data_IF_382021362866
#
_entry.id   IF_382021362866
#
_cell.length_a   1.000
_cell.length_b   1.000
_cell.length_c   1.000
_cell.angle_alpha   90.00
_cell.angle_beta   90.00
_cell.angle_gamma   90.00
#
_symmetry.space_group_name_H-M   'P 1'
#
loop_
_entity.id
_entity.type
_entity.pdbx_description
1 polymer ?
#
# COMPACT_ATOMS: atom_id res chain seq x y z
N UNK A 1 24.83 -25.81 -4.84
CA UNK A 1 24.05 -24.80 -4.48
C UNK A 1 24.99 -23.88 -4.12
N UNK A 2 25.34 -22.43 -3.65
CA UNK A 2 26.14 -21.73 -3.54
C UNK A 2 26.69 -21.55 -1.79
N UNK A 3 27.71 -21.79 -1.45
CA UNK A 3 27.91 -21.46 0.11
C UNK A 3 27.20 -20.34 0.50
N UNK A 4 26.37 -20.06 1.72
CA UNK A 4 25.31 -18.64 2.18
C UNK A 4 26.21 -18.54 3.43
N UNK A 5 26.90 -16.86 3.12
CA UNK A 5 27.72 -16.00 3.65
C UNK A 5 26.71 -15.17 4.96
N UNK A 6 25.68 -14.39 4.26
CA UNK A 6 24.93 -14.20 5.21
C UNK A 6 23.62 -14.40 4.81
N UNK A 7 22.46 -14.00 5.63
CA UNK A 7 20.71 -14.20 5.43
C UNK A 7 20.73 -13.14 5.95
N UNK A 8 19.10 -12.24 5.66
CA UNK A 8 18.39 -11.30 6.24
C UNK A 8 16.85 -10.77 4.95
N UNK A 9 16.26 -10.08 5.64
CA UNK A 9 15.12 -9.92 4.86
C UNK A 9 15.28 -9.74 3.28
N UNK A 10 14.77 -10.25 2.53
CA UNK A 10 14.75 -10.17 1.42
C UNK A 10 13.80 -8.51 0.64
N UNK A 11 14.52 -7.68 -0.03
CA UNK A 11 13.70 -6.66 -0.16
C UNK A 11 13.43 -6.91 -2.14
N UNK A 12 12.67 -6.49 -2.83
CA UNK A 12 12.36 -6.95 -4.35
C UNK A 12 12.28 -8.57 -4.43
N UNK A 13 12.63 -8.69 -5.68
CA UNK A 13 12.33 -10.59 -5.65
C UNK A 13 13.58 -10.59 -6.93
N UNK A 14 14.92 -9.81 -6.95
CA UNK A 14 16.06 -10.03 -8.19
C UNK A 14 17.02 -10.54 -7.34
N UNK A 15 17.86 -10.95 -7.98
CA UNK A 15 19.11 -11.58 -7.91
C UNK A 15 20.25 -10.63 -8.64
N UNK A 16 21.41 -10.38 -7.92
CA UNK A 16 22.92 -9.68 -8.48
C UNK A 16 23.80 -10.39 -8.51
N UNK A 17 24.82 -10.00 -8.93
CA UNK A 17 26.60 -10.58 -8.38
C UNK A 17 27.19 -9.28 -8.98
N UNK A 18 28.26 -9.31 -7.32
CA UNK A 18 29.34 -7.91 -7.39
C UNK A 18 29.68 -8.46 -6.26
N UNK A 19 31.70 -7.31 -6.80
CA UNK A 19 32.31 -7.33 -5.54
C UNK A 19 31.58 -6.58 -4.26
N UNK A 20 32.15 -7.49 -2.99
CA UNK A 20 31.38 -6.17 -1.89
C UNK A 20 32.15 -4.96 -1.81
N UNK A 21 31.85 -4.32 -1.41
CA UNK A 21 32.49 -2.52 -0.75
C UNK A 21 31.63 -2.17 0.77
N UNK A 22 32.54 -2.74 1.39
CA UNK A 22 32.23 -2.50 3.08
C UNK A 22 32.64 -0.97 3.19
N UNK A 23 31.47 -0.29 4.10
CA UNK A 23 31.21 0.82 4.13
C UNK A 23 30.72 1.18 5.44
N UNK A 24 31.69 1.61 6.20
CA UNK A 24 31.64 2.21 7.57
C UNK A 24 31.30 3.53 7.41
N UNK A 25 31.68 4.48 7.03
CA UNK A 25 30.84 5.79 7.19
C UNK A 25 30.75 6.80 5.84
N UNK A 26 30.13 7.65 5.43
CA UNK A 26 29.37 8.36 4.11
C UNK A 26 30.71 8.88 3.36
N UNK A 27 32.38 9.41 3.94
CA UNK A 27 33.04 9.70 3.77
C UNK A 27 33.52 9.07 2.32
N UNK A 28 34.09 7.24 2.33
CA UNK A 28 34.54 6.71 0.96
C UNK A 28 33.14 6.77 0.18
N UNK A 29 32.56 7.19 -0.12
CA UNK A 29 31.61 6.86 -1.37
C UNK A 29 32.23 7.49 -2.88
N UNK A 30 33.20 8.27 -2.84
CA UNK A 30 34.04 8.25 -4.39
C UNK A 30 34.59 7.55 -4.73
N UNK A 31 34.94 5.95 -3.66
CA UNK A 31 35.98 4.53 -4.05
C UNK A 31 34.44 3.67 -4.40
N UNK A 32 33.46 4.08 -4.43
CA UNK A 32 32.62 3.02 -4.92
C UNK A 32 32.49 2.89 -6.33
N UNK A 33 32.38 1.64 -6.41
CA UNK A 33 32.37 1.14 -8.53
C UNK A 33 30.89 1.08 -8.91
N UNK A 34 30.59 1.46 -9.96
CA UNK A 34 29.12 1.19 -10.38
C UNK A 34 29.21 -0.80 -10.40
N UNK A 35 28.20 -1.23 -9.77
CA UNK A 35 28.03 -2.77 -10.06
C UNK A 35 28.24 -3.30 -8.83
N UNK A 36 29.23 -2.68 -8.18
CA UNK A 36 29.50 -3.03 -6.56
C UNK A 36 28.72 -3.72 -5.73
N UNK A 37 28.61 -4.08 -4.55
CA UNK A 37 27.29 -5.01 -3.55
C UNK A 37 27.75 -3.87 -2.36
N UNK A 38 27.18 -3.13 -1.79
CA UNK A 38 27.15 -2.11 -1.47
C UNK A 38 27.02 -3.03 -0.09
N UNK A 39 28.09 -3.03 1.47
CA UNK A 39 27.26 -3.64 2.19
C UNK A 39 28.11 -2.63 3.76
N UNK A 40 26.83 -2.17 4.64
CA UNK A 40 26.65 -1.64 5.28
C UNK A 40 26.05 -2.21 6.83
N UNK A 41 26.58 -1.18 7.91
CA UNK A 41 25.59 -1.49 9.10
C UNK A 41 24.32 -1.27 8.91
N UNK A 42 24.16 0.41 8.91
CA UNK A 42 23.07 1.18 8.02
C UNK A 42 23.19 1.95 6.83
N UNK A 43 22.31 2.66 6.52
CA UNK A 43 22.12 3.74 5.47
C UNK A 43 21.26 4.70 5.78
N UNK A 44 21.78 5.70 5.27
CA UNK A 44 21.28 7.57 5.37
C UNK A 44 21.11 7.79 4.12
N UNK A 45 20.02 9.04 4.09
CA UNK A 45 19.57 9.48 2.72
C UNK A 45 20.94 10.06 2.10
N UNK A 46 22.01 10.08 2.87
CA UNK A 46 22.93 11.11 1.63
C UNK A 46 24.01 9.69 1.30
N UNK A 47 23.79 8.48 1.38
CA UNK A 47 23.82 7.31 0.71
C UNK A 47 23.44 6.70 -0.61
N UNK A 48 22.00 7.63 -1.16
CA UNK A 48 21.41 7.95 -1.95
C UNK A 48 22.34 7.60 -3.54
N UNK A 49 22.88 8.36 -3.87
CA UNK A 49 24.00 8.40 -4.76
C UNK A 49 24.76 7.29 -5.19
N UNK A 50 25.16 6.35 -4.26
CA UNK A 50 25.80 5.38 -4.40
C UNK A 50 25.06 4.09 -4.71
N UNK A 51 23.94 4.18 -3.86
CA UNK A 51 22.88 3.31 -3.58
C UNK A 51 22.35 3.00 -5.26
N UNK A 52 21.87 4.00 -5.79
CA UNK A 52 22.00 3.76 -7.68
C UNK A 52 22.47 3.22 -8.07
N UNK A 53 24.19 3.04 -7.87
CA UNK A 53 25.03 2.92 -9.04
C UNK A 53 25.01 1.25 -8.38
N UNK A 54 24.93 1.10 -7.20
CA UNK A 54 25.31 -0.47 -6.61
C UNK A 54 24.05 -1.56 -7.23
N UNK A 55 25.14 -2.65 -7.26
CA UNK A 55 24.38 -3.93 -7.75
C UNK A 55 23.19 -4.57 -6.67
N UNK A 56 23.54 -4.54 -5.66
CA UNK A 56 22.82 -5.33 -4.58
C UNK A 56 23.03 -4.20 -3.67
N UNK A 57 22.25 -4.21 -2.07
CA UNK A 57 22.60 -3.81 -0.76
C UNK A 57 22.13 -4.58 0.08
N UNK A 58 23.06 -4.65 1.49
CA UNK A 58 22.99 -5.64 2.55
C UNK A 58 23.36 -4.89 3.67
N UNK A 59 22.41 -4.95 4.35
CA UNK A 59 22.49 -4.30 5.53
C UNK A 59 22.40 -5.19 7.01
N UNK A 60 23.61 -4.55 8.12
CA UNK A 60 23.42 -5.55 9.18
C UNK A 60 21.98 -5.40 10.00
N UNK A 61 21.79 -3.61 9.99
CA UNK A 61 20.36 -3.41 10.83
C UNK A 61 19.24 -3.17 9.59
N UNK A 62 18.02 -2.99 10.08
CA UNK A 62 17.04 -2.46 9.07
C UNK A 62 15.67 -3.71 9.08
N UNK A 63 14.69 -3.35 8.57
CA UNK A 63 13.80 -3.87 8.38
C UNK A 63 12.76 -3.64 7.02
N UNK A 64 11.76 -4.14 6.82
CA UNK A 64 11.35 -4.02 5.49
C UNK A 64 10.83 -2.58 5.32
N UNK A 65 10.60 -1.63 6.33
CA UNK A 65 10.35 0.06 6.02
C UNK A 65 11.71 0.99 6.51
N UNK A 66 13.09 0.13 6.69
CA UNK A 66 13.83 0.99 6.80
C UNK A 66 14.65 1.67 5.40
N UNK A 67 15.42 2.78 5.47
CA UNK A 67 16.20 3.46 4.12
C UNK A 67 16.33 2.48 3.60
N UNK A 68 17.38 1.70 3.74
CA UNK A 68 18.04 1.05 2.62
C UNK A 68 16.55 -0.16 1.82
N UNK A 69 16.21 -0.17 2.71
CA UNK A 69 14.68 -1.39 1.72
C UNK A 69 14.17 -0.33 1.21
N UNK A 70 13.72 1.20 1.89
CA UNK A 70 12.88 1.99 0.57
C UNK A 70 13.27 1.95 -0.89
N UNK A 71 14.65 2.90 -0.41
CA UNK A 71 15.36 3.17 -1.49
C UNK A 71 15.83 1.72 -2.81
N UNK A 72 16.28 0.26 -2.57
CA UNK A 72 16.51 -0.49 -3.20
C UNK A 72 15.06 -1.00 -3.64
N UNK A 73 13.72 -0.52 -3.19
CA UNK A 73 12.73 -1.11 -3.94
C UNK A 73 12.13 -0.04 -5.52
N UNK A 74 12.33 1.53 -5.15
CA UNK A 74 12.37 2.69 -5.89
C UNK A 74 13.24 2.27 -6.86
N UNK A 75 14.71 2.04 -6.69
CA UNK A 75 15.75 1.74 -7.76
C UNK A 75 15.48 0.59 -8.33
N UNK A 76 14.72 -0.73 -7.68
CA UNK A 76 14.46 -1.88 -8.65
C UNK A 76 15.69 -2.91 -8.45
N UNK A 77 16.53 -2.65 -7.24
CA UNK A 77 17.60 -3.50 -6.91
C UNK A 77 17.17 -4.55 -5.85
N UNK A 78 18.00 -5.75 -5.93
CA UNK A 78 18.27 -6.62 -4.57
C UNK A 78 19.15 -6.34 -3.30
N UNK A 79 17.93 -6.14 -2.13
CA UNK A 79 18.88 -6.05 -0.88
C UNK A 79 17.90 -6.86 0.36
N UNK A 80 19.47 -7.73 1.00
CA UNK A 80 19.32 -8.05 2.11
C UNK A 80 19.49 -7.01 3.39
N UNK A 81 18.38 -6.88 4.20
CA UNK A 81 18.17 -6.36 5.03
C UNK A 81 18.45 -6.83 6.39
N UNK A 82 18.83 -6.36 7.94
CA UNK A 82 18.67 -7.04 8.99
C UNK A 82 19.78 -8.23 8.80
N UNK A 83 20.57 -8.14 8.06
CA UNK A 83 21.12 -9.25 8.43
C UNK A 83 22.66 -9.40 9.19
N UNK A 84 22.80 -8.89 10.15
CA UNK A 84 23.06 -8.79 11.79
C UNK A 84 25.01 -9.32 11.94
N UNK A 85 25.34 -9.35 11.36
CA UNK A 85 27.05 -9.43 10.60
C UNK A 85 27.38 -9.80 9.46
N UNK A 86 26.73 -9.21 8.16
CA UNK A 86 27.37 -9.11 7.15
C UNK A 86 28.04 -8.51 6.84
N UNK A 87 28.68 -7.07 7.86
CA UNK A 87 29.78 -6.44 7.57
C UNK A 87 31.17 -7.25 8.37
N UNK A 88 31.18 -8.09 9.09
CA UNK A 88 31.93 -8.62 9.71
C UNK A 88 32.13 -10.55 8.52
N UNK A 89 31.23 -10.85 8.03
CA UNK A 89 31.41 -12.08 7.73
C UNK A 89 31.88 -11.88 5.62
N UNK A 90 31.47 -10.68 5.33
CA UNK A 90 32.04 -10.38 3.92
C UNK A 90 33.16 -9.73 3.99
N UNK A 91 34.30 -9.78 2.72
CA UNK A 91 35.56 -9.16 2.76
C UNK A 91 34.98 -7.89 1.81
N UNK A 92 35.98 -6.92 2.18
CA UNK A 92 35.73 -5.86 0.81
C UNK A 92 36.57 -6.75 -0.57
N UNK A 93 35.65 -6.64 -1.50
CA UNK A 93 36.26 -6.93 -3.18
C UNK A 93 36.30 -8.61 -3.04
N UNK A 94 35.43 -9.26 -1.92
CA UNK A 94 34.70 -10.57 -2.32
C UNK A 94 34.10 -10.26 -3.54
N UNK A 95 33.80 -11.58 -4.39
CA UNK A 95 32.59 -11.57 -5.35
C UNK A 95 31.34 -12.13 -4.73
N UNK A 96 30.19 -11.60 -4.55
CA UNK A 96 28.88 -12.74 -3.75
C UNK A 96 28.23 -12.22 -4.96
N UNK A 97 27.08 -13.24 -4.69
CA UNK A 97 25.32 -13.09 -5.38
C UNK A 97 24.81 -12.70 -4.11
N UNK A 98 23.87 -11.54 -4.08
CA UNK A 98 22.46 -11.50 -3.62
C UNK A 98 21.71 -12.18 -4.08
N UNK A 99 20.23 -12.49 -3.52
CA UNK A 99 19.37 -13.48 -4.12
C UNK A 99 18.73 -12.90 -2.85
N UNK A 100 17.17 -12.32 -3.50
CA UNK A 100 15.99 -11.69 -3.04
C UNK A 100 14.74 -12.82 -3.74
N UNK A 101 14.96 -13.81 -4.27
CA UNK A 101 14.07 -15.04 -5.15
C UNK A 101 13.89 -15.79 -4.75
N UNK A 102 13.96 -16.50 -3.18
CA UNK A 102 13.86 -16.98 -2.73
C UNK A 102 12.82 -16.92 -1.70
N UNK A 103 12.08 -16.09 -1.56
CA UNK A 103 10.93 -15.59 -0.47
C UNK A 103 10.69 -14.83 0.58
N UNK A 104 10.53 -14.63 1.28
CA UNK A 104 11.11 -13.54 2.83
C UNK A 104 12.27 -13.24 2.84
N UNK A 105 13.14 -14.66 2.83
CA UNK A 105 14.71 -14.64 3.57
C UNK A 105 15.61 -14.39 1.91
N UNK A 106 16.38 -13.10 2.15
CA UNK A 106 17.02 -13.04 1.61
C UNK A 106 18.63 -13.87 1.63
N UNK A 107 19.23 -14.27 0.61
CA UNK A 107 20.55 -15.27 1.06
C UNK A 107 21.89 -13.89 0.03
N UNK A 108 23.01 -13.69 0.89
CA UNK A 108 24.35 -13.63 0.26
C UNK A 108 25.19 -14.51 0.13
N UNK A 109 25.52 -14.94 -1.01
CA UNK A 109 26.16 -16.90 -1.19
C UNK A 109 27.59 -15.88 -1.97
N UNK A 110 28.80 -17.01 -1.44
CA UNK A 110 29.97 -16.95 -1.54
C UNK A 110 30.18 -16.34 -3.29
N UNK A 111 31.01 -16.28 -4.12
CA UNK A 111 31.18 -15.84 -5.71
C UNK A 111 29.72 -15.90 -6.50
N UNK A 112 30.54 -16.03 -7.57
CA UNK A 112 29.58 -15.75 -8.58
C UNK A 112 28.49 -17.35 -8.53
N UNK A 113 27.26 -17.18 -8.32
CA UNK A 113 26.34 -18.20 -8.20
C UNK A 113 25.82 -18.56 -9.70
N UNK A 114 25.57 -19.43 -10.35
CA UNK A 114 25.04 -19.17 -11.44
C UNK A 114 23.47 -19.89 -11.52
N UNK A 115 23.09 -18.42 -11.73
CA UNK A 115 21.09 -19.03 -11.71
C UNK A 115 20.85 -18.63 -13.34
N UNK A 116 19.78 -19.39 -13.43
CA UNK A 116 18.73 -19.09 -14.17
C UNK A 116 17.94 -18.19 -14.15
N UNK A 117 17.10 -17.52 -15.95
CA UNK A 117 16.55 -16.56 -15.56
C UNK A 117 14.89 -17.16 -16.72
N UNK A 118 14.33 -17.35 -16.18
CA UNK A 118 13.12 -17.30 -17.20
C UNK A 118 12.40 -16.15 -17.12
N UNK A 119 12.21 -15.45 -18.71
CA UNK A 119 11.44 -15.13 -19.09
C UNK A 119 10.07 -15.04 -19.71
N UNK A 120 8.91 -15.09 -19.36
CA UNK A 120 7.88 -15.34 -20.27
C UNK A 120 7.15 -14.56 -20.81
N UNK A 121 7.34 -14.20 -21.85
CA UNK A 121 6.34 -13.53 -22.79
C UNK A 121 4.64 -13.55 -22.72
N UNK A 122 4.48 -12.65 -22.38
CA UNK A 122 2.94 -13.00 -21.68
C UNK A 122 1.82 -12.19 -22.74
N UNK A 123 2.67 -11.39 -23.39
CA UNK A 123 1.82 -10.70 -24.52
C UNK A 123 1.18 -11.60 -25.64
N UNK A 124 1.77 -13.04 -25.82
CA UNK A 124 1.49 -13.37 -27.09
C UNK A 124 -0.01 -14.39 -26.47
N UNK A 125 0.01 -14.08 -24.64
CA UNK A 125 -0.83 -14.86 -24.50
C UNK A 125 -2.21 -15.00 -24.97
N UNK A 126 -3.14 -15.84 -25.08
CA UNK A 126 -4.47 -16.13 -25.52
C UNK A 126 -5.08 -15.92 -24.67
N UNK A 127 -6.15 -14.70 -24.60
CA UNK A 127 -7.18 -14.53 -23.51
C UNK A 127 -8.47 -15.18 -23.15
N UNK A 128 -8.36 -15.87 -21.59
CA UNK A 128 -9.04 -16.05 -21.72
C UNK A 128 -10.50 -16.24 -21.63
N UNK A 129 -11.73 -17.26 -21.56
CA UNK A 129 -13.01 -16.79 -21.43
C UNK A 129 -13.68 -16.15 -20.54
N UNK A 130 -12.99 -16.09 -19.45
CA UNK A 130 -13.34 -15.81 -18.15
C UNK A 130 -12.64 -13.93 -17.75
N UNK A 131 -12.55 -13.11 -16.83
CA UNK A 131 -11.63 -11.95 -16.88
C UNK A 131 -11.01 -12.58 -15.92
N UNK A 132 -10.17 -11.88 -16.18
CA UNK A 132 -8.82 -11.90 -14.55
C UNK A 132 -8.64 -10.91 -14.12
N UNK A 133 -9.08 -10.84 -13.28
CA UNK A 133 -8.83 -9.13 -12.26
C UNK A 133 -7.61 -9.51 -11.09
N UNK A 134 -7.40 -8.33 -10.83
CA UNK A 134 -6.11 -8.15 -9.32
C UNK A 134 -6.73 -7.84 -8.34
N UNK A 135 -5.79 -7.88 -7.18
CA UNK A 135 -6.85 -7.35 -5.94
C UNK A 135 -5.52 -6.12 -5.88
N UNK A 136 -5.94 -5.36 -5.63
CA UNK A 136 -5.01 -4.10 -5.14
C UNK A 136 -5.55 -3.16 -3.84
N UNK A 137 -4.49 -3.04 -2.77
CA UNK A 137 -5.04 -1.86 -1.92
C UNK A 137 -3.88 -0.73 -1.87
N UNK A 138 -2.89 -0.90 -2.23
CA UNK A 138 -1.99 0.32 -1.89
C UNK A 138 -1.45 1.05 -3.70
N UNK A 139 -2.18 2.26 -3.94
CA UNK A 139 -2.13 3.17 -4.86
C UNK A 139 -0.73 3.49 -5.27
N UNK A 140 0.50 3.29 -4.53
CA UNK A 140 1.38 3.58 -5.31
C UNK A 140 1.65 2.25 -5.76
N UNK A 141 1.05 0.95 -5.74
CA UNK A 141 1.69 -0.15 -6.74
C UNK A 141 0.46 -0.13 -8.23
N UNK A 142 -0.54 0.75 -7.96
CA UNK A 142 -1.24 0.65 -9.38
C UNK A 142 -0.46 1.04 -10.43
N UNK A 143 0.24 1.35 -10.80
CA UNK A 143 0.91 1.66 -12.27
C UNK A 143 1.37 0.38 -12.21
N UNK A 144 2.61 0.16 -11.54
CA UNK A 144 2.87 -1.01 -11.85
C UNK A 144 2.09 -2.34 -11.96
N UNK A 145 1.49 -2.09 -11.29
CA UNK A 145 0.22 -3.72 -11.16
C UNK A 145 -0.54 -3.55 -12.62
N UNK A 146 -0.98 -2.34 -13.17
CA UNK A 146 -1.77 -2.32 -14.21
C UNK A 146 -0.90 -2.53 -15.63
N UNK A 147 0.35 -2.87 -15.75
CA UNK A 147 1.14 -3.50 -16.70
C UNK A 147 0.88 -5.07 -16.89
N UNK A 148 0.28 -5.29 -15.86
CA UNK A 148 0.14 -7.38 -15.80
C UNK A 148 -1.40 -7.11 -16.85
N UNK A 149 -1.34 -8.22 -17.99
CA UNK A 149 -2.06 -8.88 -18.22
C UNK A 149 -3.60 -8.95 -17.83
N UNK A 150 -3.96 -8.30 -17.22
CA UNK A 150 -5.77 -8.46 -16.13
C UNK A 150 -6.55 -7.73 -17.25
N UNK A 151 -7.64 -8.15 -16.48
CA UNK A 151 -9.05 -7.05 -17.02
C UNK A 151 -9.31 -6.12 -16.22
N UNK A 152 -9.22 -5.75 -15.35
CA UNK A 152 -9.17 -4.38 -13.99
C UNK A 152 -8.71 -5.09 -12.70
N UNK A 153 -9.20 -3.90 -11.55
CA UNK A 153 -9.45 -4.45 -10.49
C UNK A 153 -10.25 -4.78 -9.54
N UNK A 154 -10.37 -6.22 -9.27
CA UNK A 154 -11.43 -7.05 -9.25
C UNK A 154 -11.82 -6.62 -7.57
N UNK A 155 -10.77 -6.22 -6.68
CA UNK A 155 -10.94 -5.91 -5.11
C UNK A 155 -10.23 -4.52 -4.85
N UNK A 156 -10.46 -3.58 -4.83
CA UNK A 156 -9.84 -2.35 -4.47
C UNK A 156 -10.21 -1.99 -2.99
N UNK A 157 -9.23 -2.24 -1.92
CA UNK A 157 -9.42 -1.79 -0.67
C UNK A 157 -9.50 -0.59 -0.34
N UNK A 158 -10.39 0.12 0.03
CA UNK A 158 -10.56 1.30 0.70
C UNK A 158 -9.75 1.63 1.80
N UNK A 159 -9.75 0.68 2.52
CA UNK A 159 -9.05 0.99 4.07
C UNK A 159 -7.50 0.56 4.19
N UNK A 160 -6.81 0.12 2.94
CA UNK A 160 -5.68 0.77 2.50
C UNK A 160 -4.82 2.14 2.73
N UNK A 161 -6.17 2.59 1.82
CA UNK A 161 -5.95 3.90 1.51
C UNK A 161 -5.91 5.01 2.51
N UNK A 162 -7.15 4.64 3.78
CA UNK A 162 -7.29 5.08 5.22
C UNK A 162 -6.40 4.58 5.97
N UNK A 163 -5.70 3.51 6.04
CA UNK A 163 -4.64 3.78 6.90
C UNK A 163 -3.48 4.00 6.69
N UNK A 164 -2.62 4.35 5.33
CA UNK A 164 -1.67 4.93 4.92
C UNK A 164 -2.08 5.90 4.53
N UNK A 165 -2.61 6.63 4.38
CA UNK A 165 -2.33 7.97 3.98
C UNK A 165 -3.33 9.04 4.24
N UNK A 166 -4.65 8.66 5.05
CA UNK A 166 -5.73 9.05 6.11
C UNK A 166 -4.89 9.01 7.20
N UNK A 167 -5.53 7.89 8.30
CA UNK A 167 -4.89 7.70 9.59
C UNK A 167 -5.39 7.92 10.73
N UNK A 168 -6.56 8.70 10.07
CA UNK A 168 -7.77 9.43 11.19
C UNK A 168 -9.21 8.42 10.79
N UNK A 169 -9.68 8.29 11.84
CA UNK A 169 -11.64 7.70 11.91
C UNK A 169 -11.68 8.99 10.97
N UNK A 170 -12.92 8.80 10.04
CA UNK A 170 -14.03 9.44 9.22
C UNK A 170 -15.30 10.24 10.24
N UNK A 171 -15.40 10.04 11.28
CA UNK A 171 -16.11 10.76 12.15
C UNK A 171 -15.05 12.05 13.30
N UNK A 172 -13.80 11.49 13.57
CA UNK A 172 -13.01 12.07 14.12
C UNK A 172 -12.92 13.14 13.56
N UNK A 173 -12.98 13.52 11.82
CA UNK A 173 -12.44 14.72 11.15
C UNK A 173 -13.82 15.84 11.39
N UNK A 174 -15.03 15.00 11.27
CA UNK A 174 -16.53 15.44 11.19
C UNK A 174 -16.73 16.37 12.65
N UNK A 175 -16.23 15.93 13.63
CA UNK A 175 -16.26 16.22 15.40
C UNK A 175 -15.32 15.94 16.18
N UNK A 176 -14.51 16.70 15.90
CA UNK A 176 -13.10 16.59 16.68
C UNK A 176 -13.49 17.13 18.00
N UNK A 177 -14.49 18.02 18.64
CA UNK A 177 -14.89 18.40 19.55
C UNK A 177 -15.21 17.25 20.93
N UNK A 178 -15.41 15.84 20.14
CA UNK A 178 -15.46 14.72 21.19
C UNK A 178 -14.78 14.16 21.45
N UNK A 179 -13.34 14.03 20.93
CA UNK A 179 -12.26 13.68 21.38
C UNK A 179 -11.80 14.27 22.53
N UNK A 180 -11.72 13.44 23.38
CA UNK A 180 -11.37 14.07 24.93
C UNK A 180 -10.36 14.52 25.45
N UNK A 181 -9.19 13.81 24.90
CA UNK A 181 -7.47 13.98 25.09
C UNK A 181 -7.61 15.27 24.28
N UNK A 182 -6.75 16.33 24.78
CA UNK A 182 -6.68 17.38 24.25
C UNK A 182 -5.57 17.41 23.25
N UNK A 183 -4.30 16.42 23.62
CA UNK A 183 -3.22 16.03 22.70
C UNK A 183 -3.61 15.55 21.20
N UNK A 184 -4.91 14.17 21.69
CA UNK A 184 -4.86 13.05 20.49
C UNK A 184 -5.96 14.70 19.48
N UNK A 185 -6.69 15.80 20.11
CA UNK A 185 -7.46 16.00 19.22
C UNK A 185 -6.70 17.18 18.53
N UNK A 186 -5.59 17.91 19.14
CA UNK A 186 -4.53 18.84 18.73
C UNK A 186 -4.06 17.99 17.25
N UNK A 187 -3.80 16.66 17.74
CA UNK A 187 -2.68 15.73 15.89
C UNK A 187 -3.95 15.77 15.07
N UNK A 188 -5.33 15.36 15.60
CA UNK A 188 -6.27 15.25 14.81
C UNK A 188 -6.14 16.58 13.79
N UNK A 189 -6.80 17.64 14.72
CA UNK A 189 -6.85 19.03 14.07
C UNK A 189 -5.40 19.35 13.21
N UNK A 190 -4.36 18.78 13.32
CA UNK A 190 -3.16 19.12 12.43
C UNK A 190 -2.89 19.15 10.93
N UNK A 191 -3.83 17.63 11.07
CA UNK A 191 -3.74 16.34 9.60
C UNK A 191 -4.68 17.36 8.33
N UNK A 192 -5.24 17.98 8.90
CA UNK A 192 -5.99 18.92 7.81
C UNK A 192 -5.51 20.60 7.64
N UNK A 193 -4.24 20.96 8.42
CA UNK A 193 -3.48 21.94 8.00
C UNK A 193 -3.68 22.58 7.05
N UNK A 194 -3.87 23.45 6.14
CA UNK A 194 -3.70 23.78 4.94
C UNK A 194 -4.93 23.70 4.07
N UNK A 195 -5.67 22.86 4.75
CA UNK A 195 -7.02 22.49 3.98
C UNK A 195 -8.35 23.27 4.39
N UNK A 196 -9.26 23.28 4.00
CA UNK A 196 -10.57 24.01 4.69
C UNK A 196 -10.83 23.44 5.92
N UNK A 197 -11.00 22.33 6.28
CA UNK A 197 -11.50 21.55 7.09
C UNK A 197 -11.23 20.34 7.16
N UNK A 198 -11.60 19.42 8.00
CA UNK A 198 -11.12 17.60 8.12
C UNK A 198 -12.04 17.27 6.69
N UNK A 199 -13.13 17.32 6.66
CA UNK A 199 -14.16 16.94 5.63
C UNK A 199 -13.22 17.16 4.35
N UNK A 200 -12.91 18.04 4.44
CA UNK A 200 -12.42 18.33 2.51
C UNK A 200 -11.24 17.77 2.68
N UNK A 201 -10.13 17.37 4.27
CA UNK A 201 -8.79 16.74 3.84
C UNK A 201 -9.23 15.40 3.87
N UNK A 202 -10.42 14.89 4.19
CA UNK A 202 -10.78 13.28 4.33
C UNK A 202 -11.12 12.68 2.79
N UNK A 203 -12.54 13.70 2.30
CA UNK A 203 -12.42 13.55 0.84
C UNK A 203 -11.57 13.18 -0.03
N UNK A 204 -10.35 14.53 0.08
CA UNK A 204 -9.03 14.39 -1.16
C UNK A 204 -8.47 13.41 -1.04
N UNK A 205 -8.22 13.38 0.43
CA UNK A 205 -7.00 12.21 0.47
C UNK A 205 -7.26 10.69 -0.22
N UNK A 206 -8.81 10.71 0.34
CA UNK A 206 -9.44 9.11 -0.06
C UNK A 206 -9.38 9.26 -1.73
N UNK A 207 -10.14 10.45 -2.65
CA UNK A 207 -10.41 10.48 -3.60
C UNK A 207 -9.06 10.67 -4.42
N UNK A 208 -7.88 11.13 -3.91
CA UNK A 208 -6.53 10.90 -4.40
C UNK A 208 -6.03 9.43 -4.49
N UNK A 209 -5.99 8.64 -3.47
CA UNK A 209 -5.38 7.00 -3.46
C UNK A 209 -6.17 6.37 -4.30
N UNK A 210 -7.82 6.17 -4.34
CA UNK A 210 -8.96 5.42 -5.18
C UNK A 210 -8.50 5.90 -6.99
N UNK A 211 -8.66 7.64 -6.85
CA UNK A 211 -8.56 8.18 -8.32
C UNK A 211 -6.80 7.66 -9.04
N UNK A 212 -5.98 7.50 -8.04
CA UNK A 212 -4.63 6.58 -8.53
C UNK A 212 -4.79 5.67 -9.08
N UNK A 213 -5.53 4.73 -8.42
CA UNK A 213 -5.60 3.40 -8.56
C UNK A 213 -6.77 3.10 -9.40
N UNK A 214 -7.76 4.04 -9.62
CA UNK A 214 -8.37 4.32 -11.02
C UNK A 214 -7.86 4.43 -12.22
N UNK A 215 -6.96 5.42 -12.29
CA UNK A 215 -6.64 6.14 -13.54
C UNK A 215 -5.27 4.91 -13.61
N UNK A 216 -4.66 4.22 -13.14
CA UNK A 216 -3.75 3.20 -13.66
C UNK A 216 -4.36 2.48 -14.26
N UNK A 217 -5.84 1.95 -14.21
CA UNK A 217 -6.21 0.97 -14.84
C UNK A 217 -7.60 1.64 -15.85
N UNK A 218 -7.57 2.44 -16.21
CA UNK A 218 -8.61 3.35 -16.86
C UNK A 218 -8.76 2.91 -18.80
N UNK A 219 -8.85 2.20 -19.06
CA UNK A 219 -10.53 2.14 -18.89
C UNK A 219 -11.12 0.99 -18.60
N UNK A 220 -10.18 -0.23 -18.11
CA UNK A 220 -10.47 -1.18 -17.69
C UNK A 220 -11.35 -0.73 -15.87
N UNK A 221 -12.16 -1.63 -15.98
CA UNK A 221 -12.63 -1.56 -14.36
C UNK A 221 -11.90 -1.39 -13.39
N UNK A 222 -12.36 -0.86 -12.39
CA UNK A 222 -11.63 -0.71 -11.38
C UNK A 222 -13.11 -0.69 -10.09
N UNK A 223 -13.17 -1.99 -9.47
CA UNK A 223 -14.00 -2.52 -8.53
C UNK A 223 -13.80 -2.13 -6.68
N UNK A 224 -13.95 -0.53 -6.37
CA UNK A 224 -13.53 -0.11 -4.89
C UNK A 224 -14.68 -0.84 -4.00
N UNK A 225 -13.96 -1.45 -2.83
CA UNK A 225 -15.20 -2.14 -1.48
C UNK A 225 -14.98 -0.42 -0.27
N UNK A 226 -16.02 -0.07 -0.29
CA UNK A 226 -16.22 0.48 0.60
C UNK A 226 -15.41 0.13 2.20
N UNK A 227 -15.46 0.98 2.81
CA UNK A 227 -14.25 0.35 3.92
C UNK A 227 -14.92 -0.40 4.96
N UNK A 228 -13.99 -1.35 5.02
CA UNK A 228 -14.80 -2.87 5.64
C UNK A 228 -13.82 -2.94 7.09
N UNK A 229 -13.64 -2.20 8.15
CA UNK A 229 -12.93 -2.29 9.14
C UNK A 229 -13.67 -2.84 9.98
N UNK A 230 -13.15 -3.56 11.17
CA UNK A 230 -14.24 -4.07 12.05
C UNK A 230 -13.97 -2.83 13.56
N UNK A 231 -14.90 -2.70 14.61
CA UNK A 231 -14.65 -1.55 15.39
C UNK A 231 -13.82 -1.74 15.87
N UNK A 232 -12.97 -2.26 16.08
CA UNK A 232 -11.70 -2.41 16.90
C UNK A 232 -10.67 -1.56 15.88
N UNK A 233 -10.68 -1.87 14.67
CA UNK A 233 -9.57 -1.25 13.96
C UNK A 233 -10.18 -0.16 13.66
N UNK A 234 -11.21 0.43 13.71
CA UNK A 234 -11.75 1.65 13.54
C UNK A 234 -11.46 2.37 14.56
N UNK A 235 -11.43 2.00 15.89
CA UNK A 235 -11.12 2.63 17.17
C UNK A 235 -9.40 3.00 17.39
N UNK A 236 -8.83 1.90 16.59
CA UNK A 236 -7.67 1.98 16.68
C UNK A 236 -6.49 3.27 15.45
N UNK A 237 -7.82 3.95 14.60
CA UNK A 237 -7.48 5.14 13.91
C UNK A 237 -7.26 6.28 15.23
N UNK A 238 -6.76 7.35 14.44
CA UNK A 238 -6.38 8.34 15.38
C UNK A 238 -7.76 8.95 15.58
N UNK A 239 -7.99 9.68 16.96
CA UNK A 239 -9.42 9.87 17.28
C UNK A 239 -10.83 8.43 17.26
N UNK A 240 -10.37 7.38 17.10
CA UNK A 240 -11.38 7.00 16.57
C UNK A 240 -12.35 6.28 18.06
N UNK A 241 -11.17 6.03 19.84
CA UNK A 241 -11.83 5.32 20.37
C UNK A 241 -13.49 5.81 20.66
N UNK A 242 -13.25 7.04 20.69
CA UNK A 242 -14.80 7.64 21.09
C UNK A 242 -16.25 7.58 20.47
N UNK A 243 -16.05 6.92 19.08
CA UNK A 243 -16.89 6.61 17.92
C UNK A 243 -17.49 5.46 17.84
N UNK A 244 -16.53 4.60 18.17
CA UNK A 244 -16.47 2.93 18.18
C UNK A 244 -16.98 2.20 19.43
N UNK A 245 -18.26 1.62 19.06
CA UNK A 245 -18.29 0.58 20.45
C UNK A 245 -17.25 -0.40 20.59
N UNK A 246 -17.46 -0.67 21.99
CA UNK A 246 -16.97 -1.71 22.42
C UNK A 246 -17.58 -3.34 22.27
N UNK A 247 -16.77 -4.01 21.23
CA UNK A 247 -17.56 -5.65 21.11
C UNK A 247 -16.49 -6.21 20.99
N UNK A 248 -17.12 -7.20 21.69
CA UNK A 248 -16.58 -8.99 22.17
C UNK A 248 -15.92 -9.63 21.01
N UNK A 249 -16.68 -9.51 20.27
CA UNK A 249 -16.39 -10.38 18.42
C UNK A 249 -16.67 -9.30 17.67
N UNK A 250 -15.84 -8.54 17.43
CA UNK A 250 -15.79 -7.37 15.94
C UNK A 250 -16.02 -7.60 14.81
N UNK A 251 -15.69 -9.19 14.81
CA UNK A 251 -15.78 -9.96 13.17
C UNK A 251 -17.21 -9.82 12.58
N UNK A 252 -18.23 -10.07 13.07
CA UNK A 252 -19.84 -9.84 12.71
C UNK A 252 -20.93 -8.99 12.83
N UNK A 253 -19.71 -8.16 14.04
CA UNK A 253 -20.69 -6.96 14.58
C UNK A 253 -21.26 -5.51 13.76
N UNK A 254 -20.68 -4.40 14.45
CA UNK A 254 -21.37 -3.25 13.58
C UNK A 254 -20.07 -2.74 12.14
N UNK A 255 -20.41 -3.53 11.55
CA UNK A 255 -19.77 -3.42 9.86
C UNK A 255 -20.51 -3.39 8.69
N UNK A 256 -20.14 -3.12 7.70
CA UNK A 256 -19.91 -3.16 6.71
C UNK A 256 -21.25 -2.22 6.19
N UNK A 257 -22.47 -2.66 5.86
CA UNK A 257 -24.15 -2.04 5.06
C UNK A 257 -24.84 -1.99 6.34
N UNK A 258 -24.67 -2.54 7.54
CA UNK A 258 -25.30 -1.88 8.88
C UNK A 258 -24.83 -1.02 9.49
N UNK A 259 -23.34 -0.31 9.23
CA UNK A 259 -22.62 0.29 9.77
C UNK A 259 -23.19 1.55 8.80
N UNK A 260 -22.82 1.53 7.36
CA UNK A 260 -23.34 2.81 7.09
C UNK A 260 -24.63 3.76 7.25
N UNK A 261 -25.49 2.58 6.94
CA UNK A 261 -26.91 3.28 7.32
C UNK A 261 -27.42 3.63 8.82
N UNK A 262 -26.47 3.60 9.84
CA UNK A 262 -26.56 3.45 11.15
C UNK A 262 -26.29 4.87 11.56
N UNK A 263 -27.32 5.64 12.15
CA UNK A 263 -26.95 7.04 12.51
C UNK A 263 -25.57 7.44 13.08
N UNK A 264 -24.81 6.63 14.10
CA UNK A 264 -23.61 6.74 14.71
C UNK A 264 -22.26 6.76 12.96
N UNK A 265 -22.92 6.36 11.97
CA UNK A 265 -21.66 6.30 11.22
C UNK A 265 -22.20 7.21 10.17
N UNK A 266 -23.35 7.67 9.78
CA UNK A 266 -24.07 7.84 8.10
C UNK A 266 -23.10 9.09 7.52
N UNK A 267 -22.62 10.13 8.45
CA UNK A 267 -21.68 11.13 8.14
C UNK A 267 -20.52 10.61 7.80
N UNK A 268 -19.31 9.95 8.34
CA UNK A 268 -18.51 9.32 7.77
C UNK A 268 -18.73 8.50 6.51
N UNK A 269 -19.98 7.45 6.05
CA UNK A 269 -19.80 6.69 5.22
C UNK A 269 -20.36 8.47 4.09
N UNK A 270 -20.87 9.60 4.56
CA UNK A 270 -20.87 10.28 3.46
C UNK A 270 -20.00 11.16 3.01
N UNK A 271 -18.82 11.05 3.73
CA UNK A 271 -17.50 11.45 3.49
C UNK A 271 -16.74 10.04 2.48
N UNK A 272 -17.43 9.36 2.52
CA UNK A 272 -16.73 7.75 1.45
C UNK A 272 -17.53 8.24 0.32
N UNK A 273 -18.64 8.49 0.27
CA UNK A 273 -19.40 8.50 -1.21
C UNK A 273 -18.55 10.11 -1.51
N UNK A 274 -18.59 10.76 -0.88
CA UNK A 274 -18.26 12.37 -1.29
C UNK A 274 -17.20 11.99 -2.43
N UNK A 275 -16.25 11.11 -1.91
CA UNK A 275 -14.81 10.82 -2.17
C UNK A 275 -14.87 9.69 -3.56
N UNK A 276 -15.26 9.34 -3.35
CA UNK A 276 -16.43 8.01 -4.62
C UNK A 276 -16.83 9.25 -6.02
N UNK A 277 -17.41 9.84 -5.99
CA UNK A 277 -18.24 10.64 -6.41
C UNK A 277 -17.17 12.03 -6.76
N UNK A 278 -16.59 12.19 -6.22
CA UNK A 278 -15.03 13.47 -7.20
C UNK A 278 -14.50 12.57 -7.98
N UNK A 279 -14.22 11.45 -7.63
CA UNK A 279 -12.97 10.53 -8.18
C UNK A 279 -14.15 10.29 -10.01
N UNK A 280 -15.38 10.30 -9.59
CA UNK A 280 -16.07 10.00 -10.77
C UNK A 280 -16.37 11.19 -11.61
N UNK A 281 -16.88 12.20 -11.19
CA UNK A 281 -17.26 12.96 -11.62
C UNK A 281 -16.62 14.00 -11.82
N UNK A 282 -15.26 14.44 -10.85
CA UNK A 282 -14.73 15.57 -11.47
C UNK A 282 -13.17 14.87 -12.24
N UNK A 283 -12.61 13.98 -11.71
CA UNK A 283 -11.66 13.68 -12.05
C UNK A 283 -12.26 12.56 -13.60
N UNK A 284 -13.04 12.39 -13.68
CA UNK A 284 -14.02 11.63 -14.63
C UNK A 284 -13.47 10.20 -15.38
N UNK A 285 -13.25 9.60 -13.67
CA UNK A 285 -12.69 7.78 -13.56
C UNK A 285 -14.44 7.09 -13.82
N UNK A 286 -14.80 7.39 -14.53
CA UNK A 286 -16.15 6.42 -14.66
C UNK A 286 -15.59 4.97 -14.73
N UNK A 287 -14.74 4.68 -14.93
CA UNK A 287 -14.01 2.85 -14.78
C UNK A 287 -14.13 2.65 -13.00
N UNK A 288 -14.53 3.29 -12.61
CA UNK A 288 -14.76 2.99 -11.14
C UNK A 288 -16.03 2.63 -10.84
N UNK A 289 -16.42 1.68 -10.25
CA UNK A 289 -17.16 0.46 -9.89
C UNK A 289 -17.10 0.60 -8.38
N UNK A 290 -18.17 0.33 -7.60
CA UNK A 290 -18.62 -0.14 -5.98
C UNK A 290 -18.63 -0.90 -5.39
N UNK A 291 -18.31 -1.87 -4.74
CA UNK A 291 -18.61 -3.08 -3.62
C UNK A 291 -19.06 -2.31 -2.14
N UNK A 292 -20.14 -2.67 -1.83
CA UNK A 292 -20.48 -2.86 -0.33
C UNK A 292 -20.73 -4.21 0.26
N UNK A 293 -19.28 -3.81 1.16
CA UNK A 293 -18.94 -5.33 2.36
C UNK A 293 -20.48 -5.86 3.32
N UNK A 294 -20.69 -6.86 3.54
CA UNK A 294 -21.08 -7.18 4.56
C UNK A 294 -22.51 -6.74 4.31
N UNK A 295 -23.32 -7.27 3.43
CA UNK A 295 -24.71 -6.86 3.13
C UNK A 295 -25.49 -8.51 3.83
N UNK A 296 -26.10 -8.48 4.58
CA UNK A 296 -26.55 -9.76 5.53
C UNK A 296 -28.30 -9.38 5.16
N UNK A 297 -28.54 -8.41 4.75
CA UNK A 297 -30.41 -8.13 4.46
C UNK A 297 -30.28 -7.43 3.36
N UNK A 298 -31.58 -7.38 2.97
CA UNK A 298 -32.48 -6.70 1.59
C UNK A 298 -32.63 -5.75 2.48
N UNK A 299 -32.98 -5.05 3.43
CA UNK A 299 -33.08 -3.51 4.03
C UNK A 299 -31.74 -3.23 4.37
N UNK A 300 -30.60 -3.40 4.32
CA UNK A 300 -29.15 -2.87 4.56
C UNK A 300 -28.98 -2.63 3.22
N UNK A 301 -29.14 -3.70 2.23
CA UNK A 301 -29.21 -3.38 0.60
C UNK A 301 -29.44 -1.98 0.32
N UNK A 302 -31.09 -1.98 0.74
CA UNK A 302 -31.96 -0.82 0.28
C UNK A 302 -31.61 0.28 0.66
N UNK A 303 -31.17 0.37 2.27
CA UNK A 303 -30.25 1.37 2.89
C UNK A 303 -29.65 1.87 2.07
N UNK A 304 -28.57 1.43 2.05
CA UNK A 304 -26.93 1.72 1.52
C UNK A 304 -27.05 1.97 0.01
N UNK A 305 -27.69 1.80 -0.80
CA UNK A 305 -28.13 2.28 -2.10
C UNK A 305 -29.31 3.53 -2.53
N UNK A 306 -30.50 3.36 -1.56
CA UNK A 306 -30.85 5.26 -0.84
C UNK A 306 -29.75 5.93 -0.29
N UNK A 307 -29.06 5.60 0.30
CA UNK A 307 -28.01 6.74 1.03
C UNK A 307 -26.87 6.94 -0.06
N UNK A 308 -26.32 6.03 -1.11
CA UNK A 308 -25.59 6.85 -2.44
C UNK A 308 -25.95 7.35 -3.62
N UNK A 309 -27.15 6.99 -3.48
CA UNK A 309 -28.63 7.69 -4.59
C UNK A 309 -28.48 9.03 -4.11
N UNK A 310 -28.74 9.77 -3.02
CA UNK A 310 -28.85 10.99 -2.24
C UNK A 310 -27.98 11.62 -2.23
N UNK A 311 -26.99 10.34 -2.76
CA UNK A 311 -25.69 11.41 -2.94
C UNK A 311 -24.97 11.22 -4.17
N UNK A 312 -25.90 11.40 -5.04
CA UNK A 312 -25.90 11.28 -6.71
C UNK A 312 -24.90 10.33 -6.87
N UNK A 313 -24.78 8.61 -5.67
CA UNK A 313 -23.55 7.86 -6.76
C UNK A 313 -24.57 6.49 -6.46
N UNK A 314 -26.11 7.14 -7.53
CA UNK A 314 -27.07 6.26 -7.77
C UNK A 314 -26.79 5.22 -8.64
N UNK A 315 -26.99 3.92 -8.58
CA UNK A 315 -26.74 2.76 -9.03
C UNK A 315 -26.95 2.91 -10.73
N UNK A 316 -26.50 2.72 -11.67
CA UNK A 316 -26.76 2.95 -13.14
C UNK A 316 -26.48 4.07 -13.78
N UNK A 317 -26.49 5.22 -13.00
CA UNK A 317 -26.32 6.78 -13.62
C UNK A 317 -24.76 6.67 -14.12
N UNK A 318 -24.55 6.85 -14.86
CA UNK A 318 -23.04 7.62 -15.83
C UNK A 318 -22.35 5.97 -15.89
N UNK A 319 -23.33 4.59 -15.69
CA UNK A 319 -22.63 3.35 -15.53
C UNK A 319 -22.51 2.50 -14.38
N UNK A 320 -22.56 3.21 -13.26
CA UNK A 320 -21.81 3.13 -11.75
C UNK A 320 -22.69 1.75 -11.70
N UNK A 321 -21.92 0.63 -11.67
CA UNK A 321 -22.32 -0.43 -11.21
C UNK A 321 -22.04 -1.02 -9.59
N UNK A 322 -22.86 -1.29 -8.85
CA UNK A 322 -23.16 -1.61 -7.27
C UNK A 322 -22.51 -3.42 -7.15
N UNK A 323 -21.61 -3.91 -6.40
CA UNK A 323 -21.43 -5.36 -6.28
C UNK A 323 -22.01 -5.34 -4.59
N UNK A 324 -22.23 -6.38 -4.21
CA UNK A 324 -22.37 -6.93 -2.71
C UNK A 324 -21.55 -8.11 -2.74
N UNK A 325 -21.48 -8.10 -1.25
CA UNK A 325 -20.38 -8.87 -0.63
C UNK A 325 -20.45 -9.57 1.20
#
# INVERSE_FOLDING_TARGET
QGEVKARGRAVGARIATGAVRLVADARPLAEFKPGEVLVADTTTPDWEPVMKTAAAIVTNRGGRTCHAAIVARELGIPAVVGAEHATTTLANGEGVTVSCAEGAMGKVYAGTVPFHREVSDIAGLKKPRTEIMVNLGNPELAFQTSMLPCDGVGLARMEFVINEHIKVHPMAVLHPERIVDEKERAQVQSLWAGCPDGASYFIERLAEGIGTIAAAFFPRPVIVRLSDFKSNEYAALLGGRVFEPHEENPMIGFRGAARYIHPAYAEGFALECQALKRVRDVMGLTNLKVMVPFCRRLDEARGVLAGMGGRGLGRGVDGLRVYVV
#
